data_IF_268656120639
#
_entry.id   IF_268656120639
#
_cell.length_a   1.000
_cell.length_b   1.000
_cell.length_c   1.000
_cell.angle_alpha   90.00
_cell.angle_beta   90.00
_cell.angle_gamma   90.00
#
_symmetry.space_group_name_H-M   'P 1'
#
loop_
_entity.id
_entity.type
_entity.pdbx_description
1 polymer ?
#
# COMPACT_ATOMS: atom_id res chain seq x y z
N UNK A 1 27.47 31.56 37.71
CA UNK A 1 28.08 31.08 36.12
C UNK A 1 27.68 29.45 36.18
N UNK A 2 28.09 28.81 36.92
CA UNK A 2 28.14 27.46 37.37
C UNK A 2 26.58 26.78 37.45
N UNK A 3 26.03 27.43 38.20
CA UNK A 3 24.64 26.53 38.41
C UNK A 3 23.67 27.41 37.52
N UNK A 4 23.70 28.57 37.03
CA UNK A 4 22.70 28.61 35.98
C UNK A 4 22.87 27.56 34.27
N UNK A 5 24.25 27.17 33.92
CA UNK A 5 24.37 26.15 32.49
C UNK A 5 23.93 25.29 33.34
N UNK A 6 23.60 24.73 34.86
CA UNK A 6 23.30 23.53 35.10
C UNK A 6 21.92 23.12 34.49
N UNK A 7 21.02 24.62 35.30
CA UNK A 7 19.29 24.44 35.06
C UNK A 7 18.81 24.65 33.90
N UNK A 8 19.62 25.77 32.76
CA UNK A 8 19.37 25.95 31.14
C UNK A 8 19.93 24.29 30.53
N UNK A 9 20.42 23.32 31.16
CA UNK A 9 20.79 21.65 30.51
C UNK A 9 19.26 21.23 31.31
N UNK A 10 19.16 21.20 32.21
CA UNK A 10 18.03 20.28 32.72
C UNK A 10 16.69 20.66 32.05
N UNK A 11 16.30 21.99 31.84
CA UNK A 11 14.69 22.74 31.40
C UNK A 11 14.82 22.36 29.41
N UNK A 12 16.26 22.45 29.00
CA UNK A 12 16.72 22.39 27.48
C UNK A 12 16.10 20.41 27.39
N UNK A 13 17.11 19.36 28.19
CA UNK A 13 16.29 17.99 28.30
C UNK A 13 15.31 17.53 29.12
N UNK A 14 14.35 18.47 29.95
CA UNK A 14 13.00 18.36 30.06
C UNK A 14 12.10 18.49 28.25
N UNK A 15 12.58 19.55 27.81
CA UNK A 15 11.42 20.01 26.83
C UNK A 15 11.88 19.20 25.57
N UNK A 16 12.97 18.80 25.35
CA UNK A 16 13.44 17.92 24.09
C UNK A 16 12.48 16.10 24.91
N UNK A 17 12.52 15.79 26.23
CA UNK A 17 11.74 14.92 26.79
C UNK A 17 10.57 14.81 26.20
N UNK A 18 9.75 15.98 26.72
CA UNK A 18 7.81 16.33 26.38
C UNK A 18 7.97 16.73 24.95
N UNK A 19 8.66 16.76 24.10
CA UNK A 19 8.74 17.21 22.52
C UNK A 19 8.77 15.56 22.13
N UNK A 20 9.69 14.74 22.97
CA UNK A 20 9.58 13.49 22.06
C UNK A 20 8.78 12.34 22.48
N UNK A 21 7.85 12.65 23.85
CA UNK A 21 6.62 11.96 24.13
C UNK A 21 5.40 12.57 23.51
N UNK A 22 4.92 13.58 23.10
CA UNK A 22 4.15 13.95 22.83
C UNK A 22 4.44 13.49 21.15
N UNK A 23 5.44 13.48 20.10
CA UNK A 23 5.41 12.85 19.43
C UNK A 23 4.89 11.43 19.13
N UNK A 24 5.27 10.50 20.12
CA UNK A 24 5.17 9.14 20.40
C UNK A 24 3.53 8.80 20.42
N UNK A 25 2.45 10.27 21.00
CA UNK A 25 1.41 10.14 20.60
C UNK A 25 0.44 10.13 19.66
N UNK A 26 1.70 10.62 18.62
CA UNK A 26 0.99 10.84 16.59
C UNK A 26 1.14 9.03 16.26
N UNK A 27 1.73 8.08 17.31
CA UNK A 27 1.18 6.64 16.73
C UNK A 27 0.21 6.25 16.87
N UNK A 28 -0.41 6.91 17.79
CA UNK A 28 -2.35 6.63 18.21
C UNK A 28 -3.10 7.14 16.57
N UNK A 29 -2.80 8.25 15.58
CA UNK A 29 -3.35 8.79 14.70
C UNK A 29 -3.82 7.23 13.99
N UNK A 30 -3.02 6.52 13.05
CA UNK A 30 -3.82 5.24 12.54
C UNK A 30 -4.97 4.26 13.42
N UNK A 31 -4.92 4.72 14.34
CA UNK A 31 -5.77 3.72 15.43
C UNK A 31 -7.14 4.82 15.70
N UNK A 32 -6.95 5.76 15.54
CA UNK A 32 -8.20 6.89 15.44
C UNK A 32 -8.79 6.98 14.23
N UNK A 33 -7.92 7.02 13.19
CA UNK A 33 -8.36 6.70 11.82
C UNK A 33 -9.20 5.50 11.72
N UNK A 34 -8.74 4.52 12.00
CA UNK A 34 -9.27 2.98 12.12
C UNK A 34 -10.24 3.01 13.07
N UNK A 35 -11.14 3.72 14.34
CA UNK A 35 -11.80 3.75 14.63
C UNK A 35 -12.80 4.44 13.83
N UNK A 36 -13.20 5.85 13.57
CA UNK A 36 -13.20 6.92 12.20
C UNK A 36 -13.93 5.79 11.32
N UNK A 37 -13.56 4.91 10.31
CA UNK A 37 -13.79 4.25 9.29
C UNK A 37 -14.55 2.95 9.86
N UNK A 38 -14.50 2.64 11.62
CA UNK A 38 -15.26 1.82 11.69
C UNK A 38 -16.70 2.03 12.37
N UNK A 39 -16.87 3.11 12.74
CA UNK A 39 -18.08 4.01 13.18
C UNK A 39 -18.78 4.36 11.98
N UNK A 40 -18.30 5.03 10.97
CA UNK A 40 -18.64 4.74 9.50
C UNK A 40 -19.07 3.99 8.62
N UNK A 41 -18.32 2.66 9.14
CA UNK A 41 -18.82 1.02 8.53
C UNK A 41 -20.21 1.02 9.29
N UNK A 42 -20.45 0.98 10.54
CA UNK A 42 -21.59 0.36 11.76
C UNK A 42 -22.48 1.18 11.16
N UNK A 43 -22.21 2.83 10.19
CA UNK A 43 -23.70 3.92 10.41
C UNK A 43 -24.14 3.90 9.06
N UNK A 44 -23.18 3.91 8.44
CA UNK A 44 -23.56 4.05 6.61
C UNK A 44 -23.41 2.76 5.87
N UNK A 45 -23.22 1.57 6.25
CA UNK A 45 -23.52 0.28 5.44
C UNK A 45 -24.92 -0.21 6.00
N UNK A 46 -25.39 -1.03 5.12
CA UNK A 46 -26.30 -2.11 5.15
C UNK A 46 -25.58 -3.41 4.93
N UNK A 47 -26.04 -4.66 5.59
CA UNK A 47 -25.43 -5.82 5.50
C UNK A 47 -25.94 -6.72 4.71
N UNK A 48 -25.54 -6.54 3.40
CA UNK A 48 -25.75 -6.38 1.93
C UNK A 48 -24.17 -7.22 1.09
N UNK A 49 -24.71 -8.17 0.45
CA UNK A 49 -23.19 -8.34 -0.40
C UNK A 49 -23.47 -7.54 -1.46
N UNK A 50 -22.05 -6.76 -2.11
CA UNK A 50 -22.05 -5.43 -2.99
C UNK A 50 -21.30 -5.81 -3.85
N UNK A 51 -21.26 -5.22 -5.55
CA UNK A 51 -20.08 -5.45 -6.25
C UNK A 51 -19.25 -6.76 -6.44
N UNK A 52 -18.00 -6.26 -6.42
CA UNK A 52 -17.19 -7.42 -6.19
C UNK A 52 -17.28 -8.59 -5.50
N UNK A 53 -17.56 -8.27 -4.00
CA UNK A 53 -18.09 -8.91 -3.40
C UNK A 53 -18.71 -10.41 -3.81
N UNK A 54 -19.85 -10.31 -4.65
CA UNK A 54 -20.14 -11.34 -5.62
C UNK A 54 -19.56 -12.38 -5.59
N UNK A 55 -18.19 -11.89 -6.68
CA UNK A 55 -17.46 -12.78 -7.22
C UNK A 55 -16.53 -13.67 -6.18
N UNK A 56 -16.33 -12.93 -5.08
CA UNK A 56 -15.60 -13.89 -3.99
C UNK A 56 -16.61 -14.75 -3.30
N UNK A 57 -17.84 -14.78 -3.08
CA UNK A 57 -18.40 -15.56 -2.75
C UNK A 57 -18.64 -16.68 -3.51
N UNK A 58 -19.15 -16.42 -4.73
CA UNK A 58 -18.79 -17.38 -5.58
C UNK A 58 -17.72 -18.14 -5.90
N UNK A 59 -16.36 -17.29 -6.06
CA UNK A 59 -15.41 -18.28 -6.30
C UNK A 59 -14.89 -19.13 -4.90
N UNK A 60 -15.39 -18.65 -3.82
CA UNK A 60 -14.90 -19.53 -2.71
C UNK A 60 -15.61 -19.99 -1.42
N UNK A 61 -17.32 -19.12 -1.14
CA UNK A 61 -18.10 -20.10 -0.58
C UNK A 61 -18.63 -21.20 -0.81
N UNK A 62 -18.57 -22.13 -2.06
CA UNK A 62 -19.20 -23.25 -2.00
C UNK A 62 -18.70 -24.03 -1.70
N UNK A 63 -16.89 -24.05 -1.28
CA UNK A 63 -16.00 -25.24 -1.16
C UNK A 63 -14.83 -24.44 -0.27
N UNK A 64 -15.40 -24.14 0.73
CA UNK A 64 -14.24 -22.88 1.14
C UNK A 64 -13.93 -24.01 2.31
N UNK A 65 -14.11 -25.07 2.75
CA UNK A 65 -13.51 -25.79 3.66
C UNK A 65 -12.85 -27.14 2.74
N UNK A 66 -12.47 -26.96 1.23
CA UNK A 66 -11.95 -28.02 0.60
C UNK A 66 -10.37 -26.89 0.60
N UNK A 67 -9.27 -27.62 0.39
CA UNK A 67 -8.02 -26.98 0.64
C UNK A 67 -7.69 -26.62 -0.97
N UNK A 68 -8.30 -27.77 -1.71
CA UNK A 68 -8.24 -26.98 -3.44
C UNK A 68 -8.71 -25.91 -3.98
N UNK A 69 -9.30 -25.28 -3.14
CA UNK A 69 -9.58 -23.72 -3.59
C UNK A 69 -9.04 -23.15 -2.98
N UNK A 70 -7.71 -23.14 -1.99
CA UNK A 70 -7.24 -21.95 -1.94
C UNK A 70 -6.03 -21.81 -3.42
N UNK A 71 -5.86 -22.82 -4.25
CA UNK A 71 -5.43 -22.59 -5.16
C UNK A 71 -6.68 -21.93 -7.11
N UNK A 72 -7.72 -21.76 -6.45
CA UNK A 72 -8.32 -21.17 -7.46
C UNK A 72 -8.49 -19.53 -7.08
N UNK A 73 -8.25 -19.43 -8.78
CA UNK A 73 -8.06 -17.76 -9.04
C UNK A 73 -9.51 -17.46 -8.43
N UNK A 74 -9.44 -15.83 -8.28
CA UNK A 74 -10.95 -15.13 -8.51
C UNK A 74 -10.39 -14.88 -10.10
N UNK A 75 -11.65 -14.26 -10.69
CA UNK A 75 -11.74 -14.11 -12.10
C UNK A 75 -10.44 -13.68 -12.80
N UNK A 76 -9.77 -12.95 -12.45
CA UNK A 76 -8.60 -12.31 -13.16
C UNK A 76 -7.04 -13.09 -12.31
N UNK A 77 -7.34 -12.94 -11.20
CA UNK A 77 -5.99 -13.12 -10.39
C UNK A 77 -6.00 -14.14 -9.22
N UNK A 78 -5.03 -14.72 -8.71
CA UNK A 78 -5.37 -15.67 -7.57
C UNK A 78 -4.90 -14.17 -6.52
N UNK A 79 -5.35 -14.02 -5.58
CA UNK A 79 -5.57 -13.46 -3.75
C UNK A 79 -5.53 -14.46 -2.67
N UNK A 80 -4.04 -15.30 -2.91
CA UNK A 80 -4.04 -16.48 -1.21
C UNK A 80 -4.87 -16.69 -0.36
N UNK A 81 -4.54 -15.04 0.12
CA UNK A 81 -5.29 -14.72 1.11
C UNK A 81 -6.83 -14.64 1.74
N UNK A 82 -7.36 -14.34 0.65
CA UNK A 82 -8.56 -14.43 0.45
C UNK A 82 -9.36 -16.25 0.72
N UNK A 83 -8.64 -17.13 0.45
CA UNK A 83 -9.28 -18.42 0.89
C UNK A 83 -9.25 -18.91 2.74
N UNK A 84 -7.71 -18.33 3.53
CA UNK A 84 -7.59 -18.48 4.78
C UNK A 84 -8.88 -17.26 5.63
N UNK A 85 -9.05 -16.19 4.64
CA UNK A 85 -9.79 -15.39 4.90
C UNK A 85 -11.56 -16.11 5.08
N UNK A 86 -11.73 -16.60 4.44
CA UNK A 86 -13.45 -16.93 4.21
C UNK A 86 -13.08 -18.22 5.24
N UNK A 87 -12.44 -18.80 4.97
CA UNK A 87 -12.74 -20.44 5.42
C UNK A 87 -13.00 -19.70 7.20
N UNK A 88 -11.86 -18.49 7.58
CA UNK A 88 -11.86 -18.06 9.09
C UNK A 88 -13.80 -17.61 9.40
N UNK A 89 -14.08 -16.90 8.32
CA UNK A 89 -15.29 -16.32 8.18
C UNK A 89 -16.33 -17.23 8.52
N UNK A 90 -16.71 -17.72 7.51
CA UNK A 90 -17.69 -18.70 7.37
C UNK A 90 -17.56 -20.01 8.38
N UNK A 91 -16.58 -19.96 9.18
CA UNK A 91 -16.69 -21.39 10.42
C UNK A 91 -16.62 -20.91 11.87
N UNK A 92 -16.31 -19.69 12.02
CA UNK A 92 -16.59 -18.56 13.39
C UNK A 92 -17.45 -17.68 13.41
N UNK A 93 -17.96 -17.16 12.02
CA UNK A 93 -19.00 -15.83 11.89
C UNK A 93 -20.18 -15.97 11.31
N UNK A 94 -20.07 -17.85 10.65
CA UNK A 94 -21.72 -18.01 9.60
C UNK A 94 -21.01 -17.32 8.70
N UNK A 95 -20.40 -16.44 8.03
CA UNK A 95 -20.62 -15.84 6.62
C UNK A 95 -20.67 -14.19 6.92
N UNK A 96 -20.21 -13.56 7.59
CA UNK A 96 -20.27 -11.85 7.89
C UNK A 96 -19.63 -11.47 7.23
N UNK A 97 -20.60 -10.14 6.50
CA UNK A 97 -19.73 -8.86 6.00
C UNK A 97 -18.78 -7.98 6.15
N UNK A 98 -19.62 -7.93 7.82
CA UNK A 98 -18.95 -7.09 8.61
C UNK A 98 -17.50 -7.22 9.21
N UNK A 99 -17.33 -8.41 9.11
CA UNK A 99 -16.37 -9.47 9.43
C UNK A 99 -15.10 -8.65 8.34
N UNK A 100 -15.28 -8.98 7.23
CA UNK A 100 -14.59 -8.60 6.01
C UNK A 100 -14.36 -7.25 6.23
N UNK A 101 -15.34 -6.12 6.47
CA UNK A 101 -15.02 -4.74 6.36
C UNK A 101 -14.49 -4.64 7.46
N UNK A 102 -14.05 -5.65 8.76
CA UNK A 102 -13.49 -4.89 9.86
C UNK A 102 -12.19 -5.66 9.34
N UNK A 103 -11.88 -6.21 8.46
CA UNK A 103 -10.50 -6.59 7.99
C UNK A 103 -9.94 -5.79 7.15
N UNK A 104 -10.87 -5.24 6.37
CA UNK A 104 -10.86 -4.50 5.68
C UNK A 104 -10.04 -2.87 6.09
N UNK A 105 -10.68 -2.73 7.27
CA UNK A 105 -10.28 -1.71 8.20
C UNK A 105 -8.96 -1.94 9.07
N UNK A 106 -9.09 -2.99 9.02
CA UNK A 106 -7.66 -3.41 9.98
C UNK A 106 -6.45 -2.94 8.60
N UNK A 107 -6.46 -3.76 7.67
CA UNK A 107 -5.48 -3.50 6.85
C UNK A 107 -5.18 -1.97 6.46
N UNK A 108 -6.10 -1.24 6.46
CA UNK A 108 -5.91 -0.04 6.07
C UNK A 108 -4.98 0.98 7.34
N UNK A 109 -5.45 0.41 8.94
CA UNK A 109 -4.66 0.95 9.73
C UNK A 109 -2.79 0.03 9.82
N UNK A 110 -3.10 -0.79 9.52
CA UNK A 110 -1.88 -1.61 9.37
C UNK A 110 -0.91 -1.17 7.97
N UNK A 111 -1.56 -0.64 7.24
CA UNK A 111 -0.54 0.44 5.98
C UNK A 111 -0.49 1.38 6.79
N UNK A 112 -1.05 1.74 7.56
CA UNK A 112 -1.04 3.36 7.97
C UNK A 112 0.18 3.67 9.23
N UNK A 113 0.25 2.47 10.09
CA UNK A 113 1.53 2.52 10.66
C UNK A 113 2.83 2.56 10.27
N UNK A 114 3.37 1.88 9.43
CA UNK A 114 4.66 2.36 8.65
C UNK A 114 4.29 3.78 8.45
N UNK A 115 3.50 3.83 7.87
CA UNK A 115 3.65 5.42 7.27
C UNK A 115 3.76 6.66 8.16
N UNK A 116 3.30 6.25 9.15
CA UNK A 116 3.05 7.23 10.63
C UNK A 116 4.43 7.06 11.46
N UNK A 117 5.43 5.87 11.57
CA UNK A 117 6.54 5.69 12.25
C UNK A 117 7.16 6.52 11.26
N UNK A 118 7.57 6.47 9.73
CA UNK A 118 8.48 7.07 8.69
C UNK A 118 8.29 8.49 9.41
N UNK A 119 6.87 9.04 8.93
CA UNK A 119 7.20 10.54 9.20
C UNK A 119 7.61 10.99 10.68
N UNK A 120 7.08 10.28 11.80
CA UNK A 120 7.69 10.72 12.83
C UNK A 120 9.49 10.64 13.68
N UNK A 121 9.90 9.39 12.56
CA UNK A 121 11.23 9.45 12.52
C UNK A 121 11.81 10.11 11.76
N UNK A 122 11.57 10.71 10.47
CA UNK A 122 12.10 12.14 10.00
C UNK A 122 11.38 13.15 10.50
N UNK A 123 11.13 13.32 11.56
CA UNK A 123 10.45 14.51 12.37
C UNK A 123 10.25 15.73 11.81
N UNK A 124 9.12 14.99 10.90
CA UNK A 124 8.25 15.74 9.92
C UNK A 124 7.10 16.25 10.69
N UNK A 125 6.78 17.51 10.81
CA UNK A 125 6.13 18.45 10.90
C UNK A 125 4.56 18.33 11.09
N UNK A 126 3.72 18.29 12.47
CA UNK A 126 2.03 18.34 12.93
C UNK A 126 1.66 18.17 11.51
N UNK A 127 1.99 19.12 11.01
CA UNK A 127 1.37 19.79 9.59
C UNK A 127 1.28 18.91 8.20
N UNK A 128 2.21 17.98 8.28
CA UNK A 128 2.84 17.13 7.31
C UNK A 128 1.52 15.88 7.65
N UNK A 129 1.86 15.43 9.09
CA UNK A 129 1.46 14.10 9.47
C UNK A 129 -0.19 14.07 9.33
N UNK A 130 -1.01 15.44 10.16
CA UNK A 130 -2.41 15.22 9.65
C UNK A 130 -2.78 15.16 8.26
N UNK A 131 -2.54 15.83 7.20
CA UNK A 131 -2.81 15.58 6.27
C UNK A 131 -3.03 14.04 5.39
N UNK A 132 -1.05 13.70 5.76
CA UNK A 132 -1.13 12.44 5.58
C UNK A 132 -2.06 11.57 6.44
N UNK A 133 -2.18 11.99 7.48
CA UNK A 133 -3.31 10.48 7.93
C UNK A 133 -5.14 11.09 7.58
N UNK A 134 -5.18 12.45 7.27
CA UNK A 134 -6.99 12.73 6.71
C UNK A 134 -6.95 11.95 5.29
N UNK A 135 -5.89 12.34 4.32
CA UNK A 135 -5.86 11.06 3.21
C UNK A 135 -6.04 9.66 3.28
N UNK A 136 -5.06 9.10 4.19
CA UNK A 136 -4.60 7.78 4.45
C UNK A 136 -6.44 7.04 4.81
N UNK A 137 -6.97 8.06 5.65
CA UNK A 137 -8.64 7.62 6.25
C UNK A 137 -9.69 8.28 6.21
N UNK A 138 -9.34 8.92 4.30
CA UNK A 138 -10.62 9.89 3.63
C UNK A 138 -11.33 8.45 3.41
N UNK A 139 -12.28 8.93 2.93
CA UNK A 139 -14.17 8.10 2.67
C UNK A 139 -13.89 7.18 1.14
N UNK A 140 -13.23 8.67 0.52
CA UNK A 140 -12.91 8.54 -0.97
C UNK A 140 -12.47 6.77 -1.50
N UNK A 141 -11.91 6.06 -0.78
CA UNK A 141 -11.99 4.55 -1.13
C UNK A 141 -13.08 3.97 -0.07
N UNK A 142 -14.61 4.34 -0.12
CA UNK A 142 -15.54 3.79 0.81
C UNK A 142 -15.87 2.40 0.43
N UNK A 143 -16.04 2.70 -1.16
CA UNK A 143 -16.42 1.63 -2.02
C UNK A 143 -15.28 0.27 -1.85
N UNK A 144 -14.01 0.55 -1.24
CA UNK A 144 -13.14 -0.53 -0.55
C UNK A 144 -13.40 -1.05 0.74
N UNK A 145 -13.98 -0.35 1.56
CA UNK A 145 -14.13 -0.39 2.80
C UNK A 145 -15.72 -0.99 2.95
N UNK A 146 -16.71 -1.02 2.01
CA UNK A 146 -18.05 -1.62 2.16
C UNK A 146 -17.96 -2.74 1.65
N UNK A 147 -17.26 -2.98 0.36
CA UNK A 147 -17.36 -4.16 -0.47
C UNK A 147 -16.61 -5.12 0.11
N UNK A 148 -15.42 -4.94 1.26
CA UNK A 148 -14.66 -6.36 1.98
C UNK A 148 -13.74 -6.31 1.13
N UNK A 149 -13.76 -6.13 -0.20
CA UNK A 149 -12.48 -7.33 -0.74
C UNK A 149 -11.17 -6.19 -0.83
N UNK A 150 -11.14 -4.65 -0.45
CA UNK A 150 -10.25 -3.75 -0.62
C UNK A 150 -8.95 -3.87 0.50
N UNK A 151 -9.32 -5.25 1.64
CA UNK A 151 -8.43 -5.20 3.21
C UNK A 151 -7.25 -6.08 2.18
N UNK A 152 -7.00 -6.41 1.11
CA UNK A 152 -5.90 -7.10 0.20
C UNK A 152 -4.72 -5.63 -0.22
N UNK A 153 -6.14 -4.72 -0.77
CA UNK A 153 -5.04 -3.51 -0.79
C UNK A 153 -4.18 -2.75 -0.52
N UNK A 154 -4.89 -2.99 0.88
CA UNK A 154 -3.99 -1.94 2.84
C UNK A 154 -3.43 -3.03 2.58
N UNK A 155 -3.63 -4.26 2.79
CA UNK A 155 -2.28 -5.41 3.91
C UNK A 155 -0.79 -5.27 2.21
N UNK A 156 -1.24 -5.32 1.04
CA UNK A 156 0.02 -5.19 0.16
C UNK A 156 0.15 -3.83 0.53
N UNK A 157 -0.03 -3.24 0.67
CA UNK A 157 0.76 -1.44 0.53
C UNK A 157 1.12 -1.49 1.97
N UNK A 158 0.59 -1.70 3.20
CA UNK A 158 1.39 -1.64 4.59
C UNK A 158 2.48 -2.85 4.55
N UNK A 159 2.16 -3.95 4.03
CA UNK A 159 3.66 -4.85 3.50
C UNK A 159 4.85 -3.84 3.22
N UNK A 160 4.60 -3.47 1.58
CA UNK A 160 5.42 -3.12 1.39
C UNK A 160 5.61 -1.72 1.85
N UNK A 161 5.19 -0.90 2.64
CA UNK A 161 5.83 0.38 3.47
C UNK A 161 6.71 -0.35 4.34
N UNK A 162 5.96 -1.18 4.98
CA UNK A 162 6.90 -2.11 6.21
C UNK A 162 8.34 -2.64 6.00
N UNK A 163 8.21 -3.18 4.73
CA UNK A 163 9.58 -3.69 3.99
C UNK A 163 10.20 -1.99 3.81
N UNK A 164 9.66 -1.46 3.45
CA UNK A 164 10.98 -0.22 3.20
C UNK A 164 11.76 0.52 4.33
N UNK A 165 10.95 0.19 5.66
CA UNK A 165 11.25 0.91 6.62
C UNK A 165 12.02 -0.26 7.18
N UNK A 166 11.82 -1.41 6.98
CA UNK A 166 13.07 -2.59 7.40
C UNK A 166 14.31 -2.83 6.61
N UNK A 167 13.92 -2.63 5.54
CA UNK A 167 15.30 -2.20 4.23
C UNK A 167 16.43 -1.11 4.52
N UNK A 168 15.65 -0.10 4.75
CA UNK A 168 16.34 1.81 4.99
C UNK A 168 16.79 1.27 6.48
N UNK A 169 16.35 0.84 7.59
CA UNK A 169 16.69 0.56 8.60
C UNK A 169 18.68 -0.24 8.64
N UNK A 170 18.29 -1.64 8.01
CA UNK A 170 19.38 -2.69 7.82
C UNK A 170 20.49 -1.48 6.82
N UNK A 171 20.10 -1.33 5.71
CA UNK A 171 21.35 -0.05 5.46
C UNK A 171 21.95 0.55 5.38
N UNK A 172 20.94 1.68 5.99
CA UNK A 172 21.76 2.91 7.24
C UNK A 172 22.18 2.34 8.63
N UNK A 173 22.50 0.96 8.89
CA UNK A 173 23.08 0.62 9.95
C UNK A 173 22.19 0.74 11.40
N UNK A 174 20.61 1.62 11.32
CA UNK A 174 19.56 1.80 12.54
C UNK A 174 19.06 0.44 12.41
N UNK A 175 19.76 -1.16 12.27
CA UNK A 175 18.86 -2.40 12.22
C UNK A 175 17.94 -2.45 13.73
N UNK A 176 16.93 -3.25 14.00
CA UNK A 176 16.54 -3.50 15.07
C UNK A 176 16.62 -5.03 14.92
N UNK A 177 16.72 -5.64 16.61
CA UNK A 177 16.91 -7.37 16.48
C UNK A 177 15.70 -7.85 15.78
N UNK A 178 15.98 -8.87 15.02
CA UNK A 178 15.12 -9.43 13.85
C UNK A 178 14.50 -8.71 12.83
N UNK A 179 15.46 -7.69 12.10
CA UNK A 179 15.15 -6.95 10.87
C UNK A 179 15.74 -7.32 9.94
N UNK A 180 17.05 -8.15 10.00
CA UNK A 180 17.33 -9.09 9.07
C UNK A 180 16.83 -10.34 8.55
N UNK A 181 16.33 -11.11 9.62
CA UNK A 181 15.25 -11.75 9.40
C UNK A 181 13.85 -11.25 8.42
N UNK A 182 13.99 -10.61 8.66
CA UNK A 182 12.26 -9.73 8.53
C UNK A 182 12.63 -9.40 6.40
N UNK A 183 13.77 -9.00 6.55
CA UNK A 183 14.64 -8.03 5.09
C UNK A 183 14.31 -9.30 4.48
N UNK A 184 14.24 -10.60 5.06
CA UNK A 184 14.46 -12.47 3.89
C UNK A 184 12.63 -12.73 3.85
N UNK A 185 11.84 -12.79 4.89
CA UNK A 185 10.79 -13.18 5.05
C UNK A 185 9.48 -12.39 4.26
N UNK A 186 9.76 -11.07 4.16
CA UNK A 186 8.50 -9.93 3.73
C UNK A 186 8.36 -10.47 2.32
N UNK A 187 9.47 -10.20 1.56
CA UNK A 187 9.01 -10.86 0.46
C UNK A 187 8.09 -11.91 -0.21
N UNK A 188 8.28 -13.12 0.59
CA UNK A 188 7.51 -14.47 1.02
C UNK A 188 6.33 -14.01 1.22
N UNK A 189 6.06 -13.35 2.04
CA UNK A 189 4.60 -12.51 2.45
C UNK A 189 4.05 -12.09 1.29
N UNK A 190 4.63 -11.54 0.40
CA UNK A 190 3.57 -10.86 -0.48
C UNK A 190 3.32 -12.00 -1.86
N UNK A 191 3.62 -13.44 -1.75
CA UNK A 191 2.69 -14.42 -2.31
C UNK A 191 1.30 -14.42 -1.70
N UNK A 192 0.98 -14.28 -0.37
CA UNK A 192 0.17 -14.45 0.34
C UNK A 192 -0.78 -13.31 0.09
N UNK A 193 -0.46 -12.06 0.22
CA UNK A 193 -1.11 -10.79 0.42
C UNK A 193 -1.63 -9.47 -0.64
N UNK A 194 -0.14 -9.42 -1.43
CA UNK A 194 -0.29 -8.97 -2.16
C UNK A 194 -0.62 -9.08 -3.84
N UNK A 195 -1.48 -10.56 -4.19
CA UNK A 195 -2.04 -11.18 -5.46
C UNK A 195 -1.24 -10.13 -6.70
N UNK A 196 -1.89 -9.13 -7.53
CA UNK A 196 -1.40 -8.87 -8.84
C UNK A 196 -0.07 -7.56 -8.45
N UNK A 197 -0.24 -6.89 -7.02
CA UNK A 197 0.76 -5.88 -6.80
C UNK A 197 1.82 -6.57 -6.59
N UNK A 198 2.02 -7.87 -6.73
CA UNK A 198 3.56 -8.92 -6.29
C UNK A 198 4.47 -7.74 -7.37
N UNK A 199 4.20 -7.69 -8.57
CA UNK A 199 4.84 -7.33 -9.47
C UNK A 199 5.66 -5.63 -9.09
N UNK A 200 4.47 -5.01 -9.44
CA UNK A 200 4.81 -3.45 -8.55
C UNK A 200 5.93 -3.36 -7.30
N UNK A 201 5.10 -4.59 -6.60
CA UNK A 201 6.75 -4.39 -5.35
C UNK A 201 7.76 -4.82 -5.51
N UNK A 202 7.83 -6.25 -6.31
CA UNK A 202 8.98 -6.52 -6.83
C UNK A 202 10.13 -5.55 -7.64
N UNK A 203 9.43 -4.83 -8.43
CA UNK A 203 10.14 -4.11 -9.22
C UNK A 203 10.47 -2.68 -8.36
N UNK A 204 9.48 -2.41 -7.47
CA UNK A 204 10.07 -1.48 -6.58
C UNK A 204 11.16 -1.89 -5.92
N UNK A 205 11.18 -2.98 -5.71
CA UNK A 205 12.50 -3.60 -4.59
C UNK A 205 13.49 -3.22 -5.63
N UNK A 206 13.85 -4.09 -6.40
CA UNK A 206 15.02 -4.31 -7.50
C UNK A 206 15.40 -3.10 -7.96
N UNK A 207 14.75 -2.13 -8.04
CA UNK A 207 15.02 -0.64 -8.45
C UNK A 207 15.92 -0.33 -7.25
N UNK A 208 15.20 -0.21 -5.58
CA UNK A 208 15.76 0.13 -4.61
C UNK A 208 16.70 -0.36 -4.31
N UNK A 209 17.53 -1.88 -5.09
CA UNK A 209 18.38 -2.52 -4.66
C UNK A 209 19.13 -1.99 -5.77
N UNK A 210 19.42 -2.09 -6.84
CA UNK A 210 19.74 -1.05 -8.06
C UNK A 210 20.20 0.11 -7.36
N UNK A 211 19.45 1.20 -7.07
CA UNK A 211 20.06 2.39 -6.89
C UNK A 211 21.11 2.01 -5.78
N UNK A 212 20.88 1.39 -4.50
CA UNK A 212 21.59 1.32 -3.49
C UNK A 212 23.13 0.78 -3.98
N UNK A 213 23.08 -0.46 -4.67
CA UNK A 213 24.30 -1.08 -5.37
C UNK A 213 25.11 0.29 -6.17
N UNK A 214 24.39 0.99 -7.20
CA UNK A 214 24.91 1.97 -7.85
C UNK A 214 25.59 3.27 -6.94
N UNK A 215 24.62 3.55 -5.79
CA UNK A 215 25.35 4.78 -4.96
C UNK A 215 26.67 4.63 -4.23
N UNK A 216 26.96 2.94 -4.56
CA UNK A 216 27.87 2.43 -3.39
C UNK A 216 28.08 3.11 -2.10
N UNK A 217 27.56 3.42 -1.40
CA UNK A 217 27.61 3.75 0.08
C UNK A 217 28.14 2.50 0.74
N UNK A 218 29.41 2.99 1.00
CA UNK A 218 30.70 2.06 1.52
C UNK A 218 30.07 1.51 3.06
N UNK A 219 28.95 1.30 3.25
CA UNK A 219 28.71 1.11 4.08
C UNK A 219 27.21 -0.15 3.94
N UNK A 220 27.37 -0.31 2.83
CA UNK A 220 25.98 -1.08 1.95
C UNK A 220 27.29 -2.46 1.85
N UNK A 221 26.61 -3.46 2.53
CA UNK A 221 27.17 -5.24 1.76
C UNK A 221 27.11 -5.33 1.05
N UNK A 222 27.51 -5.11 -0.55
CA UNK A 222 26.96 -5.26 -1.68
C UNK A 222 26.66 -6.35 -1.87
N UNK A 223 27.55 -7.72 -1.32
CA UNK A 223 27.35 -9.19 -1.23
C UNK A 223 25.62 -10.08 -1.18
N UNK A 224 24.98 -8.65 -0.30
CA UNK A 224 23.50 -9.08 0.23
C UNK A 224 23.00 -8.93 -0.92
N UNK A 225 23.38 -7.74 -2.08
CA UNK A 225 22.03 -7.21 -2.49
C UNK A 225 21.47 -8.13 -3.81
N UNK A 226 22.51 -9.03 -4.54
CA UNK A 226 21.70 -10.06 -5.09
C UNK A 226 21.06 -10.93 -4.48
N UNK A 227 21.40 -11.51 -3.14
CA UNK A 227 20.39 -12.19 -2.58
C UNK A 227 19.32 -11.48 -1.98
N UNK A 228 19.47 -10.37 -2.20
CA UNK A 228 17.91 -9.88 -1.56
C UNK A 228 17.18 -9.68 -3.26
N UNK A 229 17.86 -9.77 -3.85
CA UNK A 229 17.06 -9.27 -5.20
C UNK A 229 16.42 -10.74 -5.38
N UNK A 230 17.08 -12.21 -5.63
CA UNK A 230 16.50 -13.02 -5.70
C UNK A 230 15.40 -13.45 -4.77
N UNK A 231 15.50 -13.09 -3.77
CA UNK A 231 14.46 -13.37 -2.27
C UNK A 231 13.08 -12.26 -2.93
N UNK A 232 13.17 -10.99 -3.39
CA UNK A 232 11.93 -10.27 -4.24
C UNK A 232 11.44 -11.20 -5.43
N UNK A 233 12.72 -11.72 -6.29
CA UNK A 233 12.39 -11.99 -7.48
C UNK A 233 11.74 -13.93 -7.60
N UNK A 234 11.85 -14.19 -6.54
CA UNK A 234 11.67 -15.68 -6.33
C UNK A 234 9.99 -15.85 -6.51
N UNK A 235 9.67 -15.11 -5.22
CA UNK A 235 8.13 -15.14 -5.01
C UNK A 235 7.45 -14.58 -6.45
N UNK A 236 7.95 -13.48 -6.63
CA UNK A 236 6.92 -12.83 -8.17
C UNK A 236 6.93 -14.25 -9.12
N UNK A 237 7.85 -15.35 -9.20
CA UNK A 237 8.23 -15.92 -10.31
C UNK A 237 7.09 -16.85 -9.83
N UNK A 238 7.08 -17.71 -8.37
CA UNK A 238 6.38 -18.49 -8.49
C UNK A 238 5.08 -18.10 -8.14
N UNK A 239 4.22 -16.72 -8.03
CA UNK A 239 2.99 -16.30 -8.29
C UNK A 239 2.68 -16.30 -9.81
N UNK A 240 3.17 -15.89 -10.83
CA UNK A 240 2.86 -15.89 -12.36
C UNK A 240 3.23 -17.39 -12.60
N UNK A 241 3.59 -18.51 -12.00
CA UNK A 241 4.00 -19.90 -12.25
C UNK A 241 2.50 -20.46 -11.79
N UNK A 242 1.80 -19.74 -10.57
CA UNK A 242 0.74 -20.39 -10.07
C UNK A 242 -0.39 -19.96 -10.43
N UNK A 243 -0.20 -18.67 -11.05
CA UNK A 243 -1.51 -18.10 -12.19
C UNK A 243 -1.41 -18.99 -13.41
N UNK A 244 -0.34 -19.43 -14.12
CA UNK A 244 -0.58 -20.13 -15.47
C UNK A 244 -0.72 -21.60 -15.06
N UNK A 245 -0.17 -22.35 -14.16
CA UNK A 245 -1.24 -23.70 -14.14
C UNK A 245 -2.52 -23.37 -13.32
N UNK A 246 -3.25 -22.82 -13.16
CA UNK A 246 -4.77 -22.65 -12.75
C UNK A 246 -5.09 -22.19 -13.71
N UNK A 247 -6.37 -22.89 -14.21
CA UNK A 247 -7.22 -23.10 -15.23
C UNK A 247 -8.68 -21.73 -14.78
N UNK A 248 -8.10 -20.38 -15.65
CA UNK A 248 -9.25 -19.52 -15.67
C UNK A 248 -10.96 -20.11 -16.65
N UNK A 249 -11.45 -20.25 -16.30
CA UNK A 249 -12.79 -20.23 -16.50
C UNK A 249 -13.28 -18.84 -17.07
N UNK A 250 -13.09 -17.99 -17.91
CA UNK A 250 -12.88 -16.83 -18.47
C UNK A 250 -14.52 -16.58 -19.45
N UNK A 251 -15.60 -16.51 -18.89
CA UNK A 251 -16.77 -16.13 -19.43
C UNK A 251 -16.63 -14.48 -20.13
N UNK A 252 -16.07 -14.76 -21.66
CA UNK A 252 -16.11 -13.38 -22.41
C UNK A 252 -15.05 -12.45 -22.10
N UNK A 253 -13.86 -12.63 -21.49
CA UNK A 253 -13.04 -11.82 -21.65
C UNK A 253 -11.82 -12.80 -22.89
N UNK A 254 -11.68 -11.69 -23.16
CA UNK A 254 -10.26 -12.14 -24.51
C UNK A 254 -8.94 -12.08 -23.88
N UNK A 255 -8.29 -12.86 -23.73
CA UNK A 255 -7.03 -13.36 -23.33
C UNK A 255 -6.10 -12.08 -24.34
N UNK A 256 -6.06 -10.71 -24.45
CA UNK A 256 -5.29 -10.00 -24.88
C UNK A 256 -4.12 -9.93 -23.63
N UNK A 257 -2.94 -9.88 -24.52
CA UNK A 257 -1.74 -9.99 -24.05
C UNK A 257 -1.42 -8.66 -23.74
N UNK A 258 -0.92 -8.11 -22.43
CA UNK A 258 -0.21 -6.70 -22.33
C UNK A 258 0.59 -5.89 -23.38
N UNK A 259 1.63 -6.35 -23.74
CA UNK A 259 2.17 -5.76 -25.19
C UNK A 259 1.03 -5.46 -26.32
N UNK A 260 -0.22 -6.46 -26.52
CA UNK A 260 -1.11 -6.06 -27.81
C UNK A 260 -2.27 -5.31 -27.20
N UNK A 261 -2.51 -5.43 -26.02
CA UNK A 261 -3.44 -4.09 -25.46
C UNK A 261 -2.85 -2.80 -25.12
N UNK A 262 -1.26 -2.96 -25.08
CA UNK A 262 -0.60 -1.44 -25.69
C UNK A 262 -0.63 -1.13 -27.09
N UNK A 263 -0.65 -1.93 -27.44
CA UNK A 263 -0.09 -1.73 -28.85
C UNK A 263 -1.59 -1.44 -29.80
N UNK A 264 -2.92 -1.88 -29.57
CA UNK A 264 -4.07 -1.81 -29.99
C UNK A 264 -4.91 -0.92 -29.16
N UNK A 265 -4.55 -0.47 -27.91
CA UNK A 265 -5.08 0.68 -26.77
C UNK A 265 -4.09 1.84 -26.55
N UNK A 266 -3.19 2.03 -27.29
CA UNK A 266 -2.08 3.07 -27.40
C UNK A 266 -2.31 4.55 -27.08
N UNK A 267 -3.15 4.77 -27.79
CA UNK A 267 -4.43 6.27 -27.04
C UNK A 267 -4.90 6.45 -25.57
N UNK A 268 -6.14 5.17 -25.78
CA UNK A 268 -6.60 4.81 -24.52
C UNK A 268 -5.91 4.60 -23.03
N UNK A 269 -4.73 3.95 -23.15
CA UNK A 269 -3.76 4.08 -21.84
C UNK A 269 -3.50 4.64 -21.59
N UNK A 270 -2.95 5.85 -22.25
CA UNK A 270 -2.20 7.31 -22.28
C UNK A 270 -3.65 8.10 -21.54
N UNK A 271 -4.57 8.18 -21.86
CA UNK A 271 -5.42 9.12 -21.25
C UNK A 271 -6.11 8.16 -20.16
N UNK A 272 -6.18 7.05 -20.06
CA UNK A 272 -6.49 6.57 -18.91
C UNK A 272 -4.89 6.16 -17.58
N UNK A 273 -4.13 6.74 -17.69
CA UNK A 273 -3.00 7.08 -16.86
C UNK A 273 -2.88 8.81 -16.43
N UNK A 274 -3.32 8.94 -17.34
CA UNK A 274 -3.46 10.68 -17.44
C UNK A 274 -4.95 10.81 -16.12
N UNK A 275 -5.91 10.20 -16.42
CA UNK A 275 -6.90 10.42 -15.63
C UNK A 275 -7.22 9.72 -14.34
N UNK A 276 -6.04 8.82 -14.43
CA UNK A 276 -5.38 8.10 -12.80
C UNK A 276 -4.98 9.17 -12.23
N UNK A 277 -4.38 9.78 -12.78
CA UNK A 277 -3.14 10.94 -11.50
C UNK A 277 -4.03 12.15 -11.55
N UNK A 278 -4.95 12.78 -12.47
CA UNK A 278 -5.72 13.47 -12.25
C UNK A 278 -6.52 13.59 -10.81
N UNK A 279 -7.46 12.37 -11.14
CA UNK A 279 -8.04 11.27 -9.86
C UNK A 279 -7.09 11.34 -8.48
N UNK A 280 -6.05 11.51 -8.40
CA UNK A 280 -5.25 11.50 -7.09
C UNK A 280 -5.19 13.23 -6.72
N UNK A 281 -6.05 14.35 -7.31
CA UNK A 281 -6.34 15.52 -6.76
C UNK A 281 -7.56 15.54 -6.54
N UNK A 282 -8.56 15.31 -7.78
CA UNK A 282 -9.79 15.20 -7.34
C UNK A 282 -10.67 13.90 -7.76
N UNK A 283 -11.48 13.23 -6.45
CA UNK A 283 -11.38 12.20 -6.83
C UNK A 283 -12.23 11.87 -7.60
N UNK A 284 -12.46 10.46 -8.23
CA UNK A 284 -13.35 9.99 -9.50
C UNK A 284 -14.39 10.53 -9.75
N UNK A 285 -15.33 10.27 -8.68
CA UNK A 285 -16.85 10.76 -8.04
C UNK A 285 -16.90 12.09 -8.89
N UNK A 286 -15.71 12.92 -8.75
CA UNK A 286 -15.88 14.22 -8.42
C UNK A 286 -15.09 15.07 -9.84
N UNK A 287 -14.42 14.18 -10.35
CA UNK A 287 -14.42 14.53 -11.60
C UNK A 287 -15.54 14.33 -12.74
N UNK A 288 -16.11 12.94 -12.74
CA UNK A 288 -17.50 12.77 -13.52
C UNK A 288 -18.44 13.83 -12.82
N UNK A 289 -18.75 13.97 -12.18
CA UNK A 289 -19.74 15.00 -11.51
C UNK A 289 -19.35 16.67 -12.41
N UNK A 290 -18.26 16.64 -12.68
CA UNK A 290 -17.73 18.26 -13.30
C UNK A 290 -17.61 17.94 -14.57
N UNK A 291 -17.38 16.77 -15.20
CA UNK A 291 -17.22 16.32 -16.66
C UNK A 291 -18.68 16.23 -17.26
N UNK A 292 -19.49 16.00 -16.13
CA UNK A 292 -20.98 15.74 -16.35
C UNK A 292 -21.98 16.69 -16.59
N UNK A 293 -21.30 17.88 -15.56
CA UNK A 293 -22.21 19.52 -15.74
C UNK A 293 -21.21 20.05 -16.78
N UNK A 294 -20.64 19.60 -17.47
CA UNK A 294 -19.87 20.72 -18.54
C UNK A 294 -18.84 21.43 -18.15
N UNK A 295 -18.80 21.57 -16.89
CA UNK A 295 -17.46 22.17 -16.05
C UNK A 295 -15.83 22.51 -16.18
N UNK A 296 -15.74 21.02 -16.62
CA UNK A 296 -14.28 20.57 -17.32
C UNK A 296 -14.85 19.71 -18.03
N UNK A 297 -13.50 19.37 -18.56
CA UNK A 297 -13.67 18.88 -20.59
C UNK A 297 -12.28 17.60 -20.46
N UNK A 298 -12.49 16.58 -21.50
CA UNK A 298 -11.30 15.93 -21.17
C UNK A 298 -9.82 16.41 -21.14
N UNK A 299 -9.93 17.15 -22.43
CA UNK A 299 -8.45 18.04 -22.35
C UNK A 299 -8.26 18.42 -20.98
N UNK A 300 -8.88 19.11 -20.18
CA UNK A 300 -8.62 19.85 -18.90
C UNK A 300 -7.90 18.37 -18.10
N UNK A 301 -9.09 17.25 -18.14
CA UNK A 301 -8.40 16.14 -17.14
C UNK A 301 -7.14 15.94 -17.43
N UNK A 302 -7.16 15.20 -18.91
CA UNK A 302 -5.70 15.23 -18.87
C UNK A 302 -4.61 16.14 -19.01
N UNK A 303 -4.48 17.36 -19.13
CA UNK A 303 -3.82 18.55 -18.42
C UNK A 303 -3.22 18.21 -17.30
N UNK A 304 -4.72 18.54 -16.30
CA UNK A 304 -4.37 18.05 -14.81
C UNK A 304 -3.28 17.30 -14.51
N UNK A 305 -3.50 15.79 -15.13
CA UNK A 305 -3.02 14.55 -14.49
C UNK A 305 -1.21 14.80 -15.28
N UNK A 306 -1.02 15.33 -16.17
CA UNK A 306 0.12 15.30 -16.68
C UNK A 306 0.55 16.75 -15.95
N UNK A 307 0.06 17.57 -15.85
CA UNK A 307 1.00 18.32 -13.94
C UNK A 307 1.32 17.82 -13.26
N UNK A 308 0.08 16.38 -12.68
CA UNK A 308 0.37 15.92 -11.26
C UNK A 308 1.53 15.10 -11.67
N UNK A 309 1.93 14.55 -12.86
CA UNK A 309 3.16 13.87 -13.22
C UNK A 309 4.21 14.37 -12.92
N UNK A 310 4.26 15.12 -13.68
CA UNK A 310 5.56 16.60 -13.71
C UNK A 310 5.72 16.92 -12.17
N UNK A 311 4.86 17.11 -11.60
CA UNK A 311 5.46 17.66 -10.03
C UNK A 311 5.72 16.55 -9.60
N UNK A 312 5.39 15.12 -9.24
CA UNK A 312 5.92 13.69 -8.95
C UNK A 312 7.25 13.88 -9.62
N UNK A 313 7.57 13.89 -10.82
CA UNK A 313 8.92 13.99 -11.42
C UNK A 313 9.69 15.05 -11.09
N UNK A 314 9.54 16.17 -10.80
CA UNK A 314 9.91 17.44 -10.08
C UNK A 314 10.52 16.85 -8.62
N UNK A 315 9.50 16.76 -7.97
CA UNK A 315 9.56 16.09 -6.61
C UNK A 315 10.69 15.51 -6.35
N UNK A 316 10.60 14.15 -7.16
CA UNK A 316 12.13 13.62 -7.14
C UNK A 316 13.04 13.82 -7.82
N UNK A 317 13.23 14.85 -8.75
CA UNK A 317 14.36 15.28 -9.23
C UNK A 317 14.84 16.35 -8.20
N UNK A 318 14.24 17.08 -7.39
CA UNK A 318 14.81 17.82 -6.38
C UNK A 318 15.27 16.97 -5.40
N UNK A 319 14.45 15.92 -4.88
CA UNK A 319 15.11 14.81 -3.87
C UNK A 319 16.86 14.31 -4.51
N UNK A 320 16.53 14.48 -5.44
CA UNK A 320 18.42 13.71 -6.43
C UNK A 320 18.95 15.29 -6.30
N UNK A 321 18.58 16.12 -6.48
CA UNK A 321 19.21 17.49 -6.41
C UNK A 321 20.24 17.94 -5.39
N UNK A 322 19.19 18.10 -4.22
CA UNK A 322 18.93 18.63 -2.73
C UNK A 322 20.50 17.45 -2.03
N UNK A 323 20.51 15.84 -2.61
CA UNK A 323 21.25 15.42 -1.75
C UNK A 323 20.92 14.50 -0.53
N UNK A 324 19.22 14.81 -0.19
CA UNK A 324 19.03 14.42 0.70
C UNK A 324 19.20 12.97 1.27
N UNK A 325 18.87 11.85 -0.45
CA UNK A 325 19.53 10.22 -0.51
C UNK A 325 20.78 10.58 0.56
N UNK A 326 21.94 11.15 0.44
CA UNK A 326 22.93 10.68 1.17
C UNK A 326 22.99 11.12 2.81
N UNK A 327 21.62 11.30 3.05
CA UNK A 327 21.58 11.31 4.61
C UNK A 327 20.33 10.34 5.26
N UNK A 328 19.85 9.87 3.95
CA UNK A 328 19.24 8.19 4.61
C UNK A 328 19.71 7.54 4.13
#
# INVERSE_FOLDING_TARGET
MSIEKHESRKTENRSRKQVGECRKGLLLLPFIGGLFLLWYVLHATVDVVYSDYIRIINSYLPDTLDPATFFVPDILTRIPINYPLRWVNVTFFGYSVLFDRVFCILGCVLLMCPVAQYLIRERSGVWIILPVMLVGFSLDKWEMLINGTGCVHFLSYGLFFYHYLVLERVFTGTQKPGDERRLWLLPWLSLLVAGPYIAQYTATLLVAYGYLAFLRNRNVDGRRLPWCGLCALIPLLLYYMSNAAATFEHTGAQDIGLLETLQQYRGFSVHFLLNGFAGTLLSGSVLEDLLAAGTLTYPMVYLLGALVILLYAGAVLLYFRTGQYRRT
#
